data_IF_126720522870
#
_entry.id   IF_126720522870
#
_cell.length_a   1.000
_cell.length_b   1.000
_cell.length_c   1.000
_cell.angle_alpha   90.00
_cell.angle_beta   90.00
_cell.angle_gamma   90.00
#
_symmetry.space_group_name_H-M   'P 1'
#
loop_
_entity.id
_entity.type
_entity.pdbx_description
1 polymer ?
#
# COMPACT_ATOMS: atom_id res chain seq x y z
N UNK A 1 -7.38 -5.74 -3.63
CA UNK A 1 -8.07 -4.67 -2.63
C UNK A 1 -7.29 -3.49 -3.95
N UNK A 2 -6.32 -3.30 -3.32
CA UNK A 2 -5.71 -1.88 -3.44
C UNK A 2 -5.82 -1.74 -4.72
N UNK A 3 -5.80 -2.25 -5.76
CA UNK A 3 -6.25 -2.42 -7.50
C UNK A 3 -7.11 -1.84 -7.51
N UNK A 4 -8.53 -2.12 -7.10
CA UNK A 4 -9.56 -2.29 -7.13
C UNK A 4 -9.74 -0.69 -6.29
N UNK A 5 -9.52 -0.32 -5.27
CA UNK A 5 -9.31 1.01 -5.15
C UNK A 5 -8.88 2.14 -5.93
N UNK A 6 -7.74 1.36 -6.40
CA UNK A 6 -7.33 2.88 -7.55
C UNK A 6 -8.00 2.80 -8.62
N UNK A 7 -8.62 1.82 -9.38
CA UNK A 7 -9.66 1.89 -10.00
C UNK A 7 -10.87 2.76 -10.41
N UNK A 8 -11.21 2.75 -9.10
CA UNK A 8 -12.32 3.69 -8.43
C UNK A 8 -12.18 5.23 -8.51
N UNK A 9 -10.62 5.55 -8.20
CA UNK A 9 -9.96 6.40 -8.55
C UNK A 9 -9.84 6.78 -9.85
N UNK A 10 -10.20 6.11 -10.76
CA UNK A 10 -9.94 5.87 -12.45
C UNK A 10 -8.34 6.12 -13.11
N UNK A 11 -7.74 5.23 -12.14
CA UNK A 11 -6.33 4.16 -12.01
C UNK A 11 -6.11 3.44 -13.01
N UNK A 12 -5.82 3.41 -13.86
CA UNK A 12 -5.32 1.61 -14.41
C UNK A 12 -4.11 1.58 -13.96
N UNK A 13 -4.07 0.27 -14.51
CA UNK A 13 -2.80 -0.96 -14.05
C UNK A 13 -2.14 -1.30 -15.22
N UNK A 14 -1.16 -0.82 -15.16
CA UNK A 14 0.03 -0.52 -16.48
C UNK A 14 0.47 -2.30 -16.82
N UNK A 15 0.61 -2.98 -17.24
CA UNK A 15 1.04 -4.34 -17.37
C UNK A 15 2.94 -4.25 -17.15
N UNK A 16 3.09 -2.93 -17.95
CA UNK A 16 4.42 -3.11 -17.63
C UNK A 16 4.55 -1.19 -17.38
N UNK A 17 6.07 -0.93 -17.43
CA UNK A 17 6.18 0.57 -17.14
C UNK A 17 6.70 1.08 -18.39
N UNK A 18 6.21 2.38 -19.17
CA UNK A 18 6.50 3.06 -19.83
C UNK A 18 7.13 3.86 -19.63
N UNK A 19 8.14 4.75 -20.05
CA UNK A 19 9.10 5.64 -19.77
C UNK A 19 8.17 6.92 -20.06
N UNK A 20 7.58 6.86 -21.19
CA UNK A 20 6.84 8.19 -21.51
C UNK A 20 5.58 8.07 -20.80
N UNK A 21 5.07 7.59 -19.79
CA UNK A 21 4.09 7.63 -18.59
C UNK A 21 4.85 7.70 -17.04
N UNK A 22 5.78 7.42 -17.17
CA UNK A 22 6.40 7.79 -15.73
C UNK A 22 6.49 8.28 -14.94
N UNK A 23 6.25 9.73 -15.03
CA UNK A 23 5.29 11.28 -14.75
C UNK A 23 3.93 11.07 -13.42
N UNK A 24 3.53 10.32 -14.53
CA UNK A 24 2.08 10.08 -13.83
C UNK A 24 1.71 8.25 -13.47
N UNK A 25 2.87 7.48 -13.48
CA UNK A 25 2.42 6.31 -12.89
C UNK A 25 3.18 6.50 -11.54
N UNK A 26 2.50 5.37 -10.49
CA UNK A 26 2.56 5.45 -9.29
C UNK A 26 3.44 3.76 -9.72
N UNK A 27 4.28 3.52 -8.73
CA UNK A 27 4.63 2.39 -8.51
C UNK A 27 4.07 1.83 -6.75
N UNK A 28 3.41 0.46 -7.31
CA UNK A 28 2.71 -0.10 -5.61
C UNK A 28 3.31 -1.20 -5.00
N UNK A 29 3.62 -0.70 -3.78
CA UNK A 29 4.33 -2.39 -3.54
C UNK A 29 3.82 -2.44 -2.26
N UNK A 30 3.96 -4.19 -1.79
CA UNK A 30 3.28 -4.41 -0.48
C UNK A 30 3.78 -5.62 0.02
N UNK A 31 3.92 -5.95 1.26
CA UNK A 31 4.27 -7.12 1.86
C UNK A 31 4.56 -7.01 2.98
N UNK A 32 4.23 -8.30 3.91
CA UNK A 32 5.39 -8.58 5.24
C UNK A 32 6.51 -7.80 5.88
N UNK A 33 5.89 -6.91 5.98
CA UNK A 33 7.17 -5.76 6.88
C UNK A 33 8.30 -6.50 8.04
N UNK A 34 7.76 -7.50 9.01
CA UNK A 34 8.09 -7.84 10.47
C UNK A 34 7.29 -8.55 11.03
N UNK A 35 7.44 -9.19 12.05
CA UNK A 35 6.98 -9.61 12.61
C UNK A 35 7.53 -9.72 14.04
N UNK A 36 6.35 -9.64 15.21
CA UNK A 36 6.88 -9.12 17.04
C UNK A 36 5.95 -9.88 17.29
N UNK A 37 7.39 -10.46 18.36
CA UNK A 37 6.42 -11.33 19.54
C UNK A 37 5.41 -10.67 20.64
N UNK A 38 4.71 -11.32 20.67
CA UNK A 38 4.00 -10.69 22.06
C UNK A 38 3.44 -11.71 23.05
N UNK A 39 3.32 -11.97 24.48
CA UNK A 39 3.98 -12.91 25.24
C UNK A 39 2.85 -14.13 24.72
N UNK A 40 1.68 -14.34 24.28
CA UNK A 40 0.70 -15.36 24.02
C UNK A 40 0.60 -15.50 22.28
N UNK A 41 1.66 -15.19 21.60
CA UNK A 41 1.43 -14.75 20.24
C UNK A 41 1.94 -14.37 19.39
N UNK A 42 2.06 -13.86 18.31
CA UNK A 42 2.80 -12.43 17.14
C UNK A 42 1.72 -11.88 16.57
N UNK A 43 2.61 -10.74 16.12
CA UNK A 43 1.76 -9.63 15.31
C UNK A 43 2.77 -9.76 13.97
N UNK A 44 2.23 -9.98 12.74
CA UNK A 44 2.31 -9.77 11.62
C UNK A 44 2.40 -8.19 11.21
N UNK A 45 3.61 -7.46 10.90
CA UNK A 45 3.39 -6.56 10.28
C UNK A 45 3.45 -6.37 8.74
N UNK A 46 2.05 -5.58 7.88
CA UNK A 46 2.09 -5.53 6.67
C UNK A 46 2.51 -4.18 6.28
N UNK A 47 3.11 -3.67 5.31
CA UNK A 47 3.65 -2.69 4.58
C UNK A 47 3.29 -2.12 3.30
N UNK A 48 2.60 -1.11 3.07
CA UNK A 48 2.45 -0.76 1.64
C UNK A 48 3.27 0.88 1.54
N UNK A 49 3.70 0.65 0.26
CA UNK A 49 4.18 1.93 -0.27
C UNK A 49 3.78 2.10 -1.66
N UNK A 50 4.31 3.52 -1.88
CA UNK A 50 3.77 3.96 -3.24
C UNK A 50 5.10 5.15 -3.60
N UNK A 51 5.20 5.03 -4.80
CA UNK A 51 6.60 6.04 -4.67
C UNK A 51 6.77 6.26 -6.81
N UNK A 52 7.14 7.14 -7.02
CA UNK A 52 6.99 7.54 -8.45
C UNK A 52 7.94 6.58 -9.28
N UNK A 53 7.14 6.31 -10.50
CA UNK A 53 7.90 5.94 -11.50
C UNK A 53 9.12 6.72 -12.18
N UNK A 54 9.00 7.62 -11.83
CA UNK A 54 9.78 9.04 -12.59
C UNK A 54 10.98 8.81 -11.33
N UNK A 55 11.07 9.21 -10.43
CA UNK A 55 12.10 9.63 -9.82
C UNK A 55 12.65 9.00 -8.17
N UNK A 56 11.93 7.14 -8.57
CA UNK A 56 11.99 6.72 -7.57
C UNK A 56 11.51 6.89 -6.20
N UNK A 57 11.16 7.92 -5.71
CA UNK A 57 10.72 8.58 -4.49
C UNK A 57 9.43 7.47 -3.96
N UNK A 58 10.02 7.80 -2.77
CA UNK A 58 8.62 7.42 -1.71
C UNK A 58 7.53 8.68 -1.83
N UNK A 59 6.60 8.33 -2.09
CA UNK A 59 5.75 9.36 -1.51
C UNK A 59 4.31 9.53 -0.72
N UNK A 60 4.04 7.78 0.00
CA UNK A 60 3.60 7.54 0.99
C UNK A 60 3.93 6.15 1.30
N UNK A 61 3.92 5.83 2.49
CA UNK A 61 4.13 4.36 3.25
C UNK A 61 2.93 4.53 4.26
N UNK A 62 2.55 3.49 4.44
CA UNK A 62 1.87 2.98 5.95
C UNK A 62 2.63 1.40 6.19
N UNK A 63 2.41 1.29 7.56
CA UNK A 63 2.46 0.18 8.05
C UNK A 63 1.19 -0.52 9.11
N UNK A 64 0.61 -1.30 9.00
CA UNK A 64 0.00 -2.20 9.85
C UNK A 64 0.18 -3.26 10.61
N UNK A 65 -0.63 -3.84 11.59
CA UNK A 65 -0.13 -4.80 12.98
C UNK A 65 -1.45 -5.72 13.12
N UNK A 66 -1.25 -6.77 12.75
CA UNK A 66 -2.28 -7.92 13.17
C UNK A 66 -1.88 -8.91 14.02
N UNK A 67 -2.77 -9.25 14.73
CA UNK A 67 -2.60 -10.45 15.56
C UNK A 67 -3.73 -11.28 15.37
N UNK A 68 -3.50 -12.54 14.93
CA UNK A 68 -4.66 -14.09 14.81
C UNK A 68 -5.00 -13.85 13.35
N UNK A 69 -6.27 -14.68 12.90
CA UNK A 69 -6.70 -15.12 11.70
C UNK A 69 -7.43 -13.57 10.59
N UNK A 70 -7.31 -12.63 11.38
CA UNK A 70 -7.82 -11.28 10.83
C UNK A 70 -7.00 -10.29 10.17
N UNK A 71 -5.90 -10.99 9.15
CA UNK A 71 -5.09 -10.19 8.63
C UNK A 71 -5.93 -9.35 7.70
N UNK A 72 -6.57 -9.59 6.89
CA UNK A 72 -7.64 -8.87 5.93
C UNK A 72 -8.09 -7.82 6.88
N UNK A 73 -8.74 -7.26 7.64
CA UNK A 73 -8.96 -6.32 8.20
C UNK A 73 -7.42 -5.36 8.56
N UNK A 74 -6.62 -5.84 8.99
CA UNK A 74 -5.64 -4.59 9.43
C UNK A 74 -4.58 -4.39 7.89
N UNK A 75 -4.68 -5.26 6.68
CA UNK A 75 -4.23 -4.88 5.58
C UNK A 75 -5.36 -4.10 4.93
N UNK A 76 -6.69 -3.97 5.10
CA UNK A 76 -7.81 -2.98 4.83
C UNK A 76 -7.25 -2.00 5.17
N UNK A 77 -6.95 -1.62 6.70
CA UNK A 77 -6.66 -0.39 6.94
C UNK A 77 -5.44 -0.17 7.14
N UNK A 78 -4.42 -0.44 6.71
CA UNK A 78 -3.02 -0.14 6.16
C UNK A 78 -3.31 0.51 4.90
N UNK A 79 -4.10 -0.19 3.81
CA UNK A 79 -4.63 0.29 2.41
C UNK A 79 -5.07 1.69 3.06
N UNK A 80 -6.43 1.84 3.43
CA UNK A 80 -7.02 3.00 3.33
C UNK A 80 -6.03 3.92 4.33
N UNK A 81 -5.19 4.14 5.08
CA UNK A 81 -4.48 5.10 5.39
C UNK A 81 -3.18 5.66 4.66
N UNK A 82 -2.55 4.45 3.33
CA UNK A 82 -1.82 5.44 2.93
C UNK A 82 -2.52 5.82 1.58
N UNK A 83 -3.82 5.29 1.45
CA UNK A 83 -4.42 6.16 0.44
C UNK A 83 -5.07 6.92 0.80
N UNK A 84 -5.50 7.44 2.67
CA UNK A 84 -5.91 9.17 2.45
C UNK A 84 -4.80 10.31 2.42
N UNK A 85 -3.67 9.48 2.41
CA UNK A 85 -2.39 10.25 1.94
C UNK A 85 -2.47 10.96 0.69
N UNK A 86 -2.78 10.56 -0.45
CA UNK A 86 -2.57 10.08 -1.74
C UNK A 86 -3.99 11.26 -1.92
N UNK A 87 -5.33 10.59 -1.84
CA UNK A 87 -6.84 11.40 -1.63
C UNK A 87 -7.21 11.66 -0.36
N UNK A 88 -6.69 13.40 -0.05
CA UNK A 88 -7.55 13.49 1.01
C UNK A 88 -8.64 13.81 0.95
N UNK A 89 -9.45 13.53 1.80
CA UNK A 89 -11.05 13.53 1.83
C UNK A 89 -11.41 15.19 1.74
N UNK A 90 -12.45 15.88 0.44
CA UNK A 90 -12.21 17.20 0.14
C UNK A 90 -13.30 17.51 1.47
#
# INVERSE_FOLDING_TARGET
MIAGILIKQGYIILPELKSELANETLIVNYGESGRRNRGLGYTIEVTIQFSSAKTNEMICSCTAEGQGETEADDIRQAIRRALSSLFPEK
#
